data_IF_918457053625
#
_entry.id   IF_918457053625
#
_cell.length_a   1.000
_cell.length_b   1.000
_cell.length_c   1.000
_cell.angle_alpha   90.00
_cell.angle_beta   90.00
_cell.angle_gamma   90.00
#
_symmetry.space_group_name_H-M   'P 1'
#
loop_
_entity.id
_entity.type
_entity.pdbx_description
1 polymer ?
#
# COMPACT_ATOMS: atom_id res chain seq x y z
N UNK A 1 1.21 17.06 -1.05
CA UNK A 1 1.77 17.80 -0.69
C UNK A 1 1.30 18.92 0.42
N UNK A 2 0.85 18.76 1.63
CA UNK A 2 0.22 19.59 2.26
C UNK A 2 -0.15 21.42 1.58
N UNK A 3 -0.78 22.12 1.69
CA UNK A 3 -1.27 23.49 0.75
C UNK A 3 -0.27 24.69 1.64
N UNK A 4 0.27 24.46 2.34
CA UNK A 4 1.22 25.67 3.21
C UNK A 4 2.56 25.90 2.23
N UNK A 5 2.76 24.69 1.84
CA UNK A 5 4.05 24.59 0.69
C UNK A 5 3.78 25.99 -0.06
N UNK A 6 2.76 27.00 -0.15
CA UNK A 6 3.10 27.81 -0.99
C UNK A 6 3.53 29.42 -0.33
N UNK A 7 3.84 29.43 1.09
CA UNK A 7 3.62 30.23 1.82
C UNK A 7 4.76 29.99 2.79
N UNK A 8 5.19 28.97 2.99
CA UNK A 8 6.42 27.97 3.70
C UNK A 8 8.06 28.74 3.92
N UNK A 9 8.22 29.36 4.61
CA UNK A 9 10.02 29.99 4.25
C UNK A 9 10.72 28.61 4.94
N UNK A 10 10.15 27.07 5.63
CA UNK A 10 11.06 26.14 4.93
C UNK A 10 11.20 25.73 4.01
N UNK A 11 9.95 25.85 2.77
CA UNK A 11 9.95 25.56 1.35
C UNK A 11 10.58 26.41 0.56
N UNK A 12 11.09 27.97 0.68
CA UNK A 12 11.66 29.09 0.65
C UNK A 12 13.23 28.04 0.16
N UNK A 13 13.85 28.26 1.79
CA UNK A 13 15.14 27.56 1.53
C UNK A 13 15.29 26.09 1.39
N UNK A 14 13.92 25.09 1.24
CA UNK A 14 14.57 23.79 0.18
C UNK A 14 15.01 24.02 -1.47
N UNK A 15 14.36 24.77 -1.45
CA UNK A 15 14.23 25.28 -3.26
C UNK A 15 15.46 25.97 -3.56
N UNK A 16 16.46 26.52 -2.77
CA UNK A 16 17.86 26.91 -2.77
C UNK A 16 19.18 26.29 -2.33
N UNK A 17 18.25 24.93 -1.80
CA UNK A 17 19.26 24.31 -1.44
C UNK A 17 20.07 23.79 -2.54
N UNK A 18 21.56 23.37 -2.21
CA UNK A 18 22.80 23.50 -3.29
C UNK A 18 21.92 21.84 -4.55
N UNK A 19 22.66 21.79 -5.95
CA UNK A 19 22.11 20.95 -6.48
C UNK A 19 22.91 19.66 -6.02
N UNK A 20 21.82 18.07 -6.23
CA UNK A 20 21.51 16.75 -5.85
C UNK A 20 21.69 16.79 -4.01
N UNK A 21 20.84 17.48 -3.34
CA UNK A 21 20.02 17.58 -2.22
C UNK A 21 19.29 16.61 -2.36
N UNK A 22 18.73 16.19 -1.44
CA UNK A 22 17.57 15.22 -1.24
C UNK A 22 16.50 15.94 -0.04
N UNK A 23 16.00 16.58 -0.66
CA UNK A 23 14.52 17.01 0.15
C UNK A 23 13.56 16.00 0.70
N UNK A 24 13.89 16.05 2.33
CA UNK A 24 13.40 15.13 3.06
C UNK A 24 11.84 15.42 3.56
N UNK A 25 11.00 14.87 3.50
CA UNK A 25 9.51 15.64 4.33
C UNK A 25 8.90 14.54 5.31
N UNK A 26 8.24 14.43 6.22
CA UNK A 26 7.49 14.26 6.93
C UNK A 26 6.29 13.16 6.08
N UNK A 27 6.10 11.82 5.83
CA UNK A 27 5.05 11.36 5.24
C UNK A 27 3.85 10.95 6.35
N UNK A 28 2.95 12.31 6.15
CA UNK A 28 1.79 11.74 7.02
C UNK A 28 0.91 11.14 6.04
N UNK A 29 0.06 10.09 6.69
CA UNK A 29 -0.82 9.19 6.47
C UNK A 29 -1.83 9.73 6.29
N UNK A 30 -3.15 10.37 5.92
CA UNK A 30 -4.01 10.47 6.30
C UNK A 30 -5.05 9.28 6.66
N UNK A 31 -5.79 9.27 7.28
CA UNK A 31 -7.22 8.00 7.76
C UNK A 31 -7.96 8.34 7.92
N UNK A 32 -8.90 7.92 6.87
CA UNK A 32 -10.51 7.40 6.69
C UNK A 32 -10.86 8.94 6.68
N UNK A 33 -10.33 10.16 6.91
CA UNK A 33 -10.61 11.86 5.95
C UNK A 33 -9.44 12.46 6.14
N UNK A 34 -9.72 14.08 6.25
CA UNK A 34 -8.74 14.73 6.56
C UNK A 34 -8.76 15.60 7.20
N UNK A 35 -9.20 14.80 8.42
CA UNK A 35 -9.22 15.13 10.08
C UNK A 35 -7.97 14.60 10.50
N UNK A 36 -7.83 13.35 10.19
CA UNK A 36 -6.65 12.56 11.18
C UNK A 36 -5.69 11.94 10.55
N UNK A 37 -4.81 12.05 11.06
CA UNK A 37 -3.37 11.76 10.60
C UNK A 37 -2.72 10.65 11.39
N UNK A 38 -1.59 9.78 10.59
CA UNK A 38 -0.44 9.11 11.56
C UNK A 38 0.93 9.12 11.07
N UNK A 39 1.69 9.28 11.10
CA UNK A 39 3.01 9.01 10.79
C UNK A 39 3.64 7.24 10.37
N UNK A 40 4.36 6.95 9.49
CA UNK A 40 4.59 6.10 9.02
C UNK A 40 5.39 5.25 9.58
N UNK A 41 5.71 5.62 11.09
CA UNK A 41 6.35 5.04 12.21
C UNK A 41 5.86 5.05 13.34
N UNK A 42 5.27 3.99 14.31
CA UNK A 42 4.93 3.60 15.36
C UNK A 42 5.41 4.47 16.33
N UNK A 43 6.38 4.80 16.54
CA UNK A 43 7.32 5.33 17.46
C UNK A 43 7.04 7.04 17.10
N UNK A 44 6.80 7.51 15.73
CA UNK A 44 7.01 8.51 14.89
C UNK A 44 8.36 8.90 14.83
N UNK A 45 9.45 8.13 15.10
CA UNK A 45 11.18 8.14 14.18
C UNK A 45 11.24 8.46 13.15
N UNK A 46 12.12 9.13 12.63
CA UNK A 46 12.55 8.93 11.31
C UNK A 46 11.38 9.22 10.15
N UNK A 47 10.55 10.16 10.65
CA UNK A 47 9.16 10.03 9.67
C UNK A 47 9.57 10.55 8.25
N UNK A 48 10.72 10.93 8.29
CA UNK A 48 11.47 11.94 7.02
C UNK A 48 11.30 11.01 5.71
N UNK A 49 10.76 10.84 5.06
CA UNK A 49 11.24 10.47 3.40
C UNK A 49 11.47 11.33 2.77
N UNK A 50 12.70 10.82 1.78
CA UNK A 50 13.28 11.04 0.41
C UNK A 50 12.10 11.50 -0.83
N UNK A 51 11.61 12.19 -0.85
CA UNK A 51 10.32 13.09 -1.42
C UNK A 51 10.99 14.33 -2.60
N UNK A 52 11.26 14.56 -2.66
CA UNK A 52 12.26 15.88 -3.71
C UNK A 52 13.50 15.80 -3.39
N UNK A 53 14.10 16.57 -5.07
CA UNK A 53 15.30 16.55 -4.98
C UNK A 53 16.21 17.58 -6.20
N UNK A 54 16.67 18.18 -5.67
CA UNK A 54 17.61 19.78 -6.33
C UNK A 54 17.94 18.59 -7.35
N UNK A 55 17.72 18.77 -8.49
CA UNK A 55 18.07 18.51 -9.75
C UNK A 55 19.47 19.14 -10.54
N UNK A 56 20.40 17.72 -10.23
CA UNK A 56 21.80 18.23 -10.77
C UNK A 56 22.48 17.41 -11.69
N UNK A 57 21.00 16.86 -12.75
CA UNK A 57 21.20 16.12 -13.72
C UNK A 57 21.48 14.53 -13.70
N UNK A 58 21.55 13.91 -12.28
CA UNK A 58 21.86 12.56 -11.91
C UNK A 58 20.27 11.81 -12.73
N UNK A 59 20.61 10.79 -13.19
CA UNK A 59 19.50 9.47 -13.82
C UNK A 59 19.18 8.63 -13.01
N UNK A 60 17.65 8.90 -12.48
CA UNK A 60 16.69 8.11 -11.79
C UNK A 60 16.93 6.27 -12.38
N UNK A 61 17.49 5.58 -11.16
CA UNK A 61 17.29 4.27 -11.69
C UNK A 61 16.47 3.25 -10.57
N UNK A 62 15.16 3.29 -11.27
CA UNK A 62 14.37 2.48 -9.88
C UNK A 62 13.50 1.28 -10.85
N UNK A 63 13.27 0.22 -10.04
CA UNK A 63 12.05 -0.27 -10.35
C UNK A 63 10.54 -0.11 -10.19
N UNK A 64 9.86 -0.91 -10.78
CA UNK A 64 8.23 -0.42 -11.24
C UNK A 64 7.75 -0.19 -9.75
N UNK A 65 7.98 -1.33 -8.59
CA UNK A 65 7.89 -0.97 -7.12
C UNK A 65 8.54 -1.23 -6.38
N UNK A 66 8.52 -0.46 -5.46
CA UNK A 66 9.23 -0.19 -3.78
C UNK A 66 10.90 0.37 -3.85
N UNK A 67 11.03 1.27 -4.86
CA UNK A 67 12.83 1.75 -5.09
C UNK A 67 11.77 3.17 -4.76
N UNK A 68 13.58 3.84 -4.45
CA UNK A 68 13.06 4.97 -4.10
C UNK A 68 12.52 5.94 -5.37
N UNK A 69 11.89 6.91 -5.23
CA UNK A 69 11.73 8.07 -6.41
C UNK A 69 12.71 8.64 -6.71
N UNK A 70 13.34 8.92 -6.33
CA UNK A 70 14.49 10.33 -6.41
C UNK A 70 15.82 9.51 -6.58
N UNK A 71 17.04 10.40 -7.74
CA UNK A 71 17.78 9.91 -7.69
C UNK A 71 18.92 9.93 -6.25
N UNK A 72 18.57 9.67 -5.14
CA UNK A 72 19.58 9.48 -4.11
C UNK A 72 20.53 9.05 -4.44
N UNK A 73 21.81 9.36 -3.68
CA UNK A 73 23.33 8.74 -3.93
C UNK A 73 23.37 8.76 -2.59
N UNK A 74 24.03 7.99 -1.87
CA UNK A 74 24.52 7.49 -0.69
C UNK A 74 25.35 8.65 0.36
N UNK A 75 25.96 9.74 -0.53
CA UNK A 75 26.64 10.71 -0.20
C UNK A 75 25.64 12.25 -0.58
N UNK A 76 24.04 11.67 -0.66
CA UNK A 76 23.58 13.13 -1.80
C UNK A 76 23.14 13.99 0.26
N UNK A 77 23.49 15.08 0.35
CA UNK A 77 23.42 16.25 1.40
C UNK A 77 21.28 15.38 1.21
N UNK A 78 21.13 15.91 2.96
CA UNK A 78 19.64 15.91 3.21
C UNK A 78 19.26 17.51 3.68
N UNK A 79 17.86 17.82 3.32
CA UNK A 79 17.42 18.97 3.63
C UNK A 79 16.36 18.79 4.32
N UNK A 80 15.70 18.50 5.67
CA UNK A 80 14.37 17.93 5.49
C UNK A 80 13.65 18.86 6.06
N UNK A 81 12.51 19.20 5.54
CA UNK A 81 11.27 20.27 5.48
C UNK A 81 10.35 20.10 7.23
N UNK A 82 10.30 20.98 8.12
CA UNK A 82 9.92 20.67 9.48
C UNK A 82 8.31 20.89 8.79
N UNK A 83 8.07 22.45 8.37
CA UNK A 83 6.45 22.80 8.01
C UNK A 83 5.64 22.13 7.24
N UNK A 84 6.10 21.66 6.00
CA UNK A 84 5.73 20.92 4.39
C UNK A 84 5.71 19.40 5.13
N UNK A 85 4.76 18.90 4.40
CA UNK A 85 4.49 17.47 5.12
C UNK A 85 4.46 16.91 3.60
N UNK A 86 4.43 15.48 3.17
CA UNK A 86 4.03 14.54 2.07
C UNK A 86 2.14 14.06 2.57
N UNK A 87 1.27 15.01 2.29
CA UNK A 87 -0.12 14.37 2.42
C UNK A 87 -0.19 12.88 1.42
N UNK A 88 -0.12 11.94 2.44
CA UNK A 88 -0.24 10.26 1.50
C UNK A 88 -1.42 10.22 2.17
N UNK A 89 -2.75 10.14 0.76
CA UNK A 89 -3.83 9.58 0.72
C UNK A 89 -4.24 7.83 1.09
N UNK A 90 -2.99 6.87 0.85
CA UNK A 90 -3.39 5.88 1.04
C UNK A 90 -4.06 5.30 1.82
N UNK A 91 -4.62 5.38 2.85
CA UNK A 91 -5.55 5.04 3.87
C UNK A 91 -6.73 6.46 4.04
N UNK A 92 -6.80 7.01 3.24
CA UNK A 92 -7.71 8.03 2.98
C UNK A 92 -9.15 7.77 2.92
N UNK A 93 -9.52 6.71 2.16
CA UNK A 93 -10.07 5.58 2.08
C UNK A 93 -10.03 4.81 2.41
N UNK A 94 -10.73 3.44 3.14
CA UNK A 94 -10.34 2.26 3.74
C UNK A 94 -10.45 1.29 2.40
N UNK A 95 -11.97 1.03 1.79
CA UNK A 95 -12.06 0.33 1.01
C UNK A 95 -11.13 0.46 -0.70
N UNK A 96 -10.90 1.67 -0.60
CA UNK A 96 -9.84 1.76 -1.84
C UNK A 96 -8.25 1.03 -0.76
N UNK A 97 -7.81 1.61 -0.04
CA UNK A 97 -6.76 0.89 0.56
C UNK A 97 -6.52 -0.97 0.67
N UNK A 98 -7.57 -1.40 1.02
CA UNK A 98 -7.87 -2.24 1.04
C UNK A 98 -8.03 -3.48 -0.55
N UNK A 99 -8.32 -2.50 -1.34
CA UNK A 99 -8.25 -2.68 -2.95
C UNK A 99 -6.96 -3.09 -3.29
N UNK A 100 -6.37 -1.80 -3.19
CA UNK A 100 -5.04 -1.72 -3.79
C UNK A 100 -4.23 -2.78 -2.90
N UNK A 101 -4.17 -3.21 -1.43
CA UNK A 101 -3.42 -3.91 -0.91
C UNK A 101 -3.43 -5.51 -1.04
N UNK A 102 -4.81 -5.77 -1.68
CA UNK A 102 -5.30 -7.04 -2.34
C UNK A 102 -4.40 -7.53 -3.48
N UNK A 103 -4.39 -6.37 -4.12
CA UNK A 103 -3.61 -5.97 -6.13
C UNK A 103 -2.38 -6.48 -5.67
N UNK A 104 -1.82 -5.89 -4.70
CA UNK A 104 -0.46 -5.60 -4.56
C UNK A 104 0.31 -6.99 -3.62
N UNK A 105 -0.51 -7.48 -2.96
CA UNK A 105 -0.46 -9.16 -2.24
C UNK A 105 -0.29 -9.95 -4.25
N UNK A 106 -1.39 -9.84 -4.75
CA UNK A 106 -1.31 -10.42 -6.21
C UNK A 106 -0.49 -10.40 -7.14
N UNK A 107 0.33 -9.06 -7.34
CA UNK A 107 1.29 -8.68 -8.08
C UNK A 107 2.50 -9.21 -7.32
N UNK A 108 2.84 -8.99 -5.83
CA UNK A 108 3.84 -9.64 -5.67
C UNK A 108 3.80 -11.31 -5.69
N UNK A 109 2.95 -11.53 -5.49
CA UNK A 109 2.87 -13.47 -5.94
C UNK A 109 2.98 -13.72 -7.46
N UNK A 110 2.46 -13.13 -8.54
CA UNK A 110 3.15 -13.16 -9.56
C UNK A 110 4.24 -13.01 -10.01
N UNK A 111 4.93 -11.51 -9.91
CA UNK A 111 6.23 -11.24 -10.07
C UNK A 111 7.23 -11.74 -9.09
N UNK A 112 7.07 -12.40 -7.89
CA UNK A 112 8.63 -12.46 -7.32
C UNK A 112 7.79 -14.10 -6.35
N UNK A 113 7.60 -15.17 -7.51
CA UNK A 113 6.94 -16.74 -6.83
C UNK A 113 7.28 -17.42 -5.73
N UNK A 114 8.82 -16.87 -5.60
CA UNK A 114 9.87 -17.78 -4.57
C UNK A 114 9.59 -16.57 -3.19
N UNK A 115 8.51 -15.66 -3.14
CA UNK A 115 8.63 -15.08 -2.07
C UNK A 115 7.43 -15.41 -1.07
N UNK A 116 8.09 -15.87 0.13
CA UNK A 116 6.99 -16.68 1.41
C UNK A 116 5.61 -15.87 1.36
N UNK A 117 4.57 -16.31 1.29
CA UNK A 117 3.06 -16.00 1.55
C UNK A 117 2.87 -15.02 2.66
N UNK A 118 3.43 -15.61 3.52
CA UNK A 118 3.80 -14.99 5.36
C UNK A 118 4.51 -13.44 5.04
N UNK A 119 5.37 -13.53 4.07
CA UNK A 119 5.99 -12.09 4.15
C UNK A 119 5.31 -11.18 3.21
N UNK A 120 4.24 -11.87 2.17
CA UNK A 120 3.82 -10.42 1.66
C UNK A 120 2.71 -10.53 2.19
N UNK A 121 1.69 -11.52 3.16
CA UNK A 121 0.91 -10.88 3.87
C UNK A 121 1.38 -9.75 4.27
N UNK A 122 2.56 -9.64 5.40
CA UNK A 122 2.85 -9.27 6.66
C UNK A 122 3.25 -7.26 5.71
N UNK A 123 3.99 -7.23 4.28
CA UNK A 123 4.23 -6.43 4.01
C UNK A 123 2.96 -5.25 3.58
N UNK A 124 1.73 -6.30 3.78
CA UNK A 124 0.67 -5.54 3.11
C UNK A 124 -0.31 -5.07 4.33
N UNK A 125 -0.43 -5.89 5.44
CA UNK A 125 -1.42 -6.18 6.79
C UNK A 125 -0.59 -5.37 7.52
N UNK A 126 0.71 -4.54 7.22
CA UNK A 126 1.11 -3.93 8.73
C UNK A 126 0.43 -2.68 8.99
N UNK A 127 -0.54 -1.88 8.36
CA UNK A 127 -1.51 -1.15 9.08
C UNK A 127 -2.18 -1.61 10.28
N UNK A 128 -3.40 -2.74 9.66
CA UNK A 128 -4.13 -3.65 10.48
C UNK A 128 -3.52 -3.84 11.71
N UNK A 129 -2.38 -4.63 11.66
CA UNK A 129 -1.85 -5.53 12.63
C UNK A 129 -1.19 -4.49 13.70
N UNK A 130 -0.72 -3.45 13.78
CA UNK A 130 -0.34 -2.16 14.17
C UNK A 130 -0.86 -0.84 14.60
N UNK A 131 -2.16 -1.09 13.80
CA UNK A 131 -3.41 0.49 13.95
C UNK A 131 -3.42 0.78 15.77
N UNK A 132 -3.48 -0.07 16.75
CA UNK A 132 -3.14 0.33 17.96
C UNK A 132 -2.19 1.09 18.44
N UNK A 133 -0.70 0.75 18.20
CA UNK A 133 0.39 1.13 18.68
C UNK A 133 0.61 2.59 17.76
N UNK A 134 -0.13 3.43 16.72
CA UNK A 134 0.14 4.55 15.76
C UNK A 134 -0.63 5.63 16.99
N UNK A 135 0.28 6.87 16.92
CA UNK A 135 -0.12 7.93 17.86
C UNK A 135 -1.19 8.72 16.45
N UNK A 136 -2.70 7.95 16.20
CA UNK A 136 -3.60 9.22 15.70
C UNK A 136 -3.43 10.39 16.34
N UNK A 137 -3.53 11.38 15.26
CA UNK A 137 -3.64 13.17 15.13
C UNK A 137 -4.79 14.05 15.08
N UNK A 138 -5.09 14.44 15.00
CA UNK A 138 -6.19 16.05 14.46
C UNK A 138 -4.77 16.57 12.99
N UNK A 139 -5.31 16.59 11.97
CA UNK A 139 -4.28 17.31 11.16
C UNK A 139 -4.22 19.05 11.61
N UNK A 140 -3.30 19.36 10.70
CA UNK A 140 -3.57 21.29 10.85
C UNK A 140 -4.47 21.68 9.91
N UNK A 141 -4.88 22.97 9.56
CA UNK A 141 -6.05 23.35 9.23
C UNK A 141 -5.13 24.63 8.12
N UNK A 142 -4.02 24.53 8.17
CA UNK A 142 -3.36 25.15 7.19
C UNK A 142 -2.33 24.26 6.15
N UNK A 143 -2.61 22.99 6.43
CA UNK A 143 -2.13 21.61 5.27
C UNK A 143 -3.24 21.45 4.52
N UNK A 144 -4.51 22.21 4.56
CA UNK A 144 -5.99 22.18 3.49
C UNK A 144 -6.00 23.42 2.65
N UNK A 145 -5.92 24.64 3.43
CA UNK A 145 -6.26 26.08 3.45
C UNK A 145 -6.17 27.05 1.74
N UNK A 146 -5.54 26.19 1.27
CA UNK A 146 -4.95 26.19 -0.18
C UNK A 146 -5.63 25.41 -1.37
N UNK A 147 -5.99 24.25 -0.75
CA UNK A 147 -6.73 23.40 -1.51
C UNK A 147 -8.28 23.84 -1.57
N UNK A 148 -8.71 24.19 -0.25
CA UNK A 148 -10.19 24.53 -0.77
C UNK A 148 -10.44 25.93 -1.30
N UNK A 149 -9.46 26.93 -0.82
CA UNK A 149 -9.47 27.81 -1.74
C UNK A 149 -9.27 27.89 -3.86
N UNK A 150 -8.83 26.63 -4.11
CA UNK A 150 -8.56 26.54 -5.58
C UNK A 150 -10.01 25.37 -5.82
N UNK A 151 -10.50 25.02 -5.00
CA UNK A 151 -12.03 24.16 -5.03
C UNK A 151 -11.30 22.90 -5.66
N UNK A 152 -10.61 22.62 -4.41
CA UNK A 152 -9.97 20.92 -4.90
C UNK A 152 -10.64 20.48 -3.36
N UNK A 153 -11.72 19.73 -3.12
CA UNK A 153 -12.31 19.13 -2.17
C UNK A 153 -11.49 17.72 -1.22
N UNK A 154 -11.19 18.26 -0.76
CA UNK A 154 -10.42 16.80 0.09
C UNK A 154 -11.40 16.22 1.41
N UNK A 155 -12.38 16.78 1.72
CA UNK A 155 -14.00 16.57 2.79
C UNK A 155 -13.98 14.90 2.31
N UNK A 156 -14.53 14.64 1.38
CA UNK A 156 -15.02 13.58 1.20
C UNK A 156 -14.32 12.25 0.09
N UNK A 157 -14.61 10.96 0.55
CA UNK A 157 -14.23 9.63 0.10
C UNK A 157 -15.13 8.90 -0.26
N UNK A 158 -16.93 9.04 -0.18
CA UNK A 158 -17.34 7.71 -0.08
C UNK A 158 -18.46 7.29 -0.74
N UNK A 159 -18.17 7.72 -2.18
CA UNK A 159 -19.23 6.54 -2.90
C UNK A 159 -18.53 5.44 -3.49
N UNK A 160 -17.38 5.19 -4.60
CA UNK A 160 -16.82 4.03 -4.63
C UNK A 160 -16.88 3.12 -3.73
N UNK A 161 -17.21 2.01 -4.10
CA UNK A 161 -16.98 1.07 -3.06
C UNK A 161 -16.25 -0.29 -4.17
N UNK A 162 -15.59 0.29 -5.14
CA UNK A 162 -15.15 -0.82 -6.28
C UNK A 162 -14.28 -0.24 -7.03
N UNK A 163 -12.57 -0.79 -7.15
CA UNK A 163 -11.81 0.19 -7.79
C UNK A 163 -10.92 -0.75 -9.16
N UNK A 164 -10.32 0.19 -9.74
CA UNK A 164 -9.42 -0.48 -10.81
C UNK A 164 -8.78 -1.68 -10.62
N UNK A 165 -7.88 -1.43 -8.72
CA UNK A 165 -7.39 -2.97 -8.53
C UNK A 165 -8.44 -4.18 -8.89
N UNK A 166 -9.28 -4.04 -8.89
CA UNK A 166 -10.25 -5.26 -8.03
C UNK A 166 -10.87 -5.67 -9.67
N UNK A 167 -10.98 -5.09 -10.85
CA UNK A 167 -10.65 -5.28 -12.18
C UNK A 167 -9.29 -6.19 -12.48
N UNK A 168 -8.35 -5.39 -12.03
CA UNK A 168 -6.76 -6.22 -12.64
C UNK A 168 -6.67 -7.22 -11.59
N UNK A 169 -6.93 -7.46 -10.45
CA UNK A 169 -7.24 -9.20 -9.94
C UNK A 169 -8.21 -10.08 -10.96
N UNK A 170 -9.16 -9.67 -11.40
CA UNK A 170 -9.86 -10.34 -11.95
C UNK A 170 -8.82 -10.66 -13.11
N UNK A 171 -7.97 -9.44 -14.38
CA UNK A 171 -7.59 -9.75 -15.55
C UNK A 171 -6.32 -10.82 -14.93
N UNK A 172 -6.03 -11.13 -13.74
CA UNK A 172 -4.70 -11.90 -12.97
C UNK A 172 -5.18 -13.31 -13.08
N UNK A 173 -6.74 -13.51 -12.07
CA UNK A 173 -7.28 -14.58 -12.49
C UNK A 173 -7.56 -15.08 -13.76
N UNK A 174 -8.05 -14.29 -15.06
CA UNK A 174 -7.66 -14.89 -16.33
C UNK A 174 -6.86 -15.09 -17.29
N UNK A 175 -5.75 -14.56 -16.29
CA UNK A 175 -4.30 -14.94 -17.27
C UNK A 175 -3.63 -16.09 -16.13
N UNK A 176 -3.38 -16.10 -14.79
CA UNK A 176 -2.90 -17.13 -13.86
C UNK A 176 -3.73 -18.17 -13.50
N UNK A 177 -5.36 -17.85 -13.81
CA UNK A 177 -6.01 -19.57 -12.89
C UNK A 177 -6.19 -18.57 -11.07
N UNK A 178 -6.80 -19.18 -10.73
CA UNK A 178 -6.51 -19.08 -8.81
C UNK A 178 -6.14 -19.57 -8.15
N UNK A 179 -5.36 -20.05 -8.29
CA UNK A 179 -4.51 -21.09 -8.09
C UNK A 179 -3.31 -20.66 -7.15
N UNK A 180 -3.11 -19.92 -7.77
CA UNK A 180 -1.46 -19.24 -7.37
C UNK A 180 -1.68 -18.41 -6.08
N UNK A 181 -2.66 -18.26 -6.01
CA UNK A 181 -3.61 -16.58 -5.23
C UNK A 181 -4.06 -17.04 -3.89
N UNK A 182 -4.53 -19.02 -4.05
CA UNK A 182 -5.23 -19.24 -2.86
C UNK A 182 -5.05 -19.24 -1.63
N UNK A 183 -3.36 -18.93 -1.01
CA UNK A 183 -2.82 -18.53 0.30
C UNK A 183 -3.11 -17.29 0.19
N UNK A 184 -3.45 -16.37 -0.46
CA UNK A 184 -3.27 -15.06 0.11
C UNK A 184 -4.47 -14.45 0.72
N UNK A 185 -4.60 -13.62 1.18
CA UNK A 185 -5.89 -13.00 2.09
C UNK A 185 -6.39 -12.09 1.17
N UNK A 186 -7.40 -12.52 0.13
CA UNK A 186 -7.42 -11.21 -0.56
C UNK A 186 -9.54 -12.15 -1.13
N UNK A 187 -9.61 -12.85 -0.21
CA UNK A 187 -10.89 -14.11 -0.59
C UNK A 187 -12.16 -13.52 0.11
N UNK A 188 -12.26 -12.47 1.02
CA UNK A 188 -13.42 -11.53 1.72
C UNK A 188 -14.10 -10.87 0.86
N UNK A 189 -13.55 -10.55 -0.72
CA UNK A 189 -14.51 -10.00 -1.71
C UNK A 189 -15.43 -11.51 -2.29
N UNK A 190 -16.67 -10.60 -2.78
CA UNK A 190 -17.17 -11.63 -3.76
C UNK A 190 -16.48 -11.25 -5.01
N UNK A 191 -15.49 -12.19 -5.65
CA UNK A 191 -14.87 -11.95 -6.99
C UNK A 191 -15.58 -12.51 -8.06
N UNK A 192 -16.88 -13.58 -7.60
CA UNK A 192 -17.20 -13.44 -8.71
C UNK A 192 -18.81 -12.94 -9.18
N UNK A 193 -19.33 -11.98 -7.83
CA UNK A 193 -20.27 -10.97 -8.01
C UNK A 193 -19.63 -9.76 -8.65
N UNK A 194 -18.20 -9.41 -8.15
CA UNK A 194 -17.31 -8.36 -8.98
C UNK A 194 -17.40 -8.66 -10.70
N UNK A 195 -16.97 -9.94 -11.35
CA UNK A 195 -16.88 -10.69 -12.66
C UNK A 195 -17.96 -10.20 -13.26
N UNK A 196 -19.05 -10.67 -12.77
CA UNK A 196 -20.49 -10.41 -13.58
C UNK A 196 -20.93 -8.97 -13.45
N UNK A 197 -20.65 -8.22 -12.77
CA UNK A 197 -20.79 -6.89 -12.86
C UNK A 197 -19.79 -6.03 -14.05
N UNK A 198 -18.64 -6.26 -13.85
CA UNK A 198 -17.89 -5.50 -14.40
C UNK A 198 -17.66 -6.06 -16.07
N UNK A 199 -18.22 -8.07 -16.26
CA UNK A 199 -18.73 -8.11 -17.82
C UNK A 199 -19.87 -7.25 -18.22
N UNK A 200 -21.51 -7.09 -17.37
CA UNK A 200 -22.56 -6.33 -17.40
C UNK A 200 -22.01 -4.55 -17.97
N UNK A 201 -21.16 -4.14 -17.59
CA UNK A 201 -19.97 -3.23 -17.48
C UNK A 201 -19.81 -2.93 -18.64
N UNK A 202 -19.18 -3.98 -19.55
CA UNK A 202 -18.18 -3.79 -20.56
C UNK A 202 -16.77 -3.90 -19.99
N UNK A 203 -16.80 -3.94 -19.27
CA UNK A 203 -15.01 -4.11 -18.66
C UNK A 203 -14.22 -4.60 -19.22
N UNK A 204 -12.70 -4.92 -20.10
CA UNK A 204 -12.20 -5.93 -21.20
C UNK A 204 -11.43 -6.66 -19.79
N UNK A 205 -11.26 -7.65 -20.52
CA UNK A 205 -10.03 -8.35 -19.99
C UNK A 205 -10.38 -8.98 -18.67
N UNK A 206 -11.72 -9.32 -18.48
CA UNK A 206 -12.05 -9.90 -17.24
C UNK A 206 -12.77 -11.64 -17.79
N UNK A 207 -12.50 -13.01 -16.82
CA UNK A 207 -12.47 -14.32 -17.04
C UNK A 207 -14.05 -14.16 -17.81
N UNK A 208 -14.20 -14.57 -18.83
CA UNK A 208 -15.92 -14.85 -19.11
C UNK A 208 -16.27 -16.07 -18.19
N UNK A 209 -15.63 -17.05 -18.12
CA UNK A 209 -16.55 -18.62 -17.25
C UNK A 209 -16.68 -18.24 -16.05
N UNK A 210 -16.97 -18.59 -14.91
CA UNK A 210 -17.17 -18.36 -13.51
C UNK A 210 -15.93 -18.58 -13.10
N UNK A 211 -15.82 -17.95 -11.90
CA UNK A 211 -14.20 -18.48 -11.25
C UNK A 211 -14.48 -19.82 -10.33
N UNK A 212 -13.60 -20.20 -10.89
CA UNK A 212 -13.20 -21.68 -9.73
C UNK A 212 -12.12 -21.08 -8.76
N UNK A 213 -12.74 -20.80 -7.27
CA UNK A 213 -12.46 -20.52 -6.16
C UNK A 213 -11.95 -21.58 -5.13
N UNK A 214 -10.87 -20.81 -5.27
CA UNK A 214 -10.11 -22.30 -4.08
C UNK A 214 -10.47 -22.04 -2.24
N UNK A 215 -11.95 -22.79 -2.18
CA UNK A 215 -12.48 -22.93 -0.83
C UNK A 215 -12.44 -24.12 -0.19
N UNK A 216 -11.32 -24.71 -0.71
CA UNK A 216 -10.69 -25.83 0.59
C UNK A 216 -10.66 -25.89 2.16
N UNK A 217 -10.74 -26.70 3.43
CA UNK A 217 -11.04 -26.53 4.05
C UNK A 217 -8.99 -25.70 4.90
N UNK A 218 -8.43 -26.66 4.00
CA UNK A 218 -6.83 -26.21 3.89
C UNK A 218 -6.21 -24.78 3.45
N UNK A 219 -7.22 -24.51 2.74
CA UNK A 219 -6.74 -22.89 2.08
C UNK A 219 -7.61 -21.98 3.05
N UNK A 220 -8.52 -22.57 3.46
CA UNK A 220 -9.78 -21.50 4.92
C UNK A 220 -8.19 -21.12 6.26
N UNK A 221 -7.72 -22.60 6.25
CA UNK A 221 -7.51 -22.79 7.62
C UNK A 221 -5.83 -21.58 7.56
N UNK A 222 -5.05 -22.04 6.09
CA UNK A 222 -4.08 -21.31 6.31
C UNK A 222 -4.41 -19.56 6.18
N UNK A 223 -5.25 -19.35 5.32
CA UNK A 223 -5.52 -17.41 5.74
C UNK A 223 -5.98 -17.41 6.96
N UNK A 224 -6.55 -18.47 7.97
CA UNK A 224 -7.20 -17.91 8.99
C UNK A 224 -5.79 -17.56 9.85
N UNK A 225 -4.78 -18.92 9.67
CA UNK A 225 -3.94 -18.62 10.38
C UNK A 225 -2.75 -17.57 9.91
N UNK A 226 -2.72 -16.90 8.72
CA UNK A 226 -2.23 -15.43 8.22
C UNK A 226 -2.59 -14.65 9.11
N UNK A 227 -4.23 -14.39 9.49
CA UNK A 227 -4.58 -13.22 10.18
C UNK A 227 -4.38 -13.36 11.59
N UNK A 228 -3.50 -14.40 12.33
CA UNK A 228 -3.08 -14.60 14.00
C UNK A 228 -2.56 -13.45 14.08
N UNK A 229 -2.71 -12.78 14.93
CA UNK A 229 -1.66 -11.31 15.84
C UNK A 229 -0.55 -12.20 16.25
N UNK A 230 0.87 -11.78 15.85
CA UNK A 230 2.01 -12.58 15.95
C UNK A 230 2.60 -12.53 17.13
N UNK A 231 2.44 -14.18 18.12
CA UNK A 231 2.90 -13.87 19.28
C UNK A 231 4.38 -14.28 18.95
N UNK A 232 5.20 -13.56 18.60
CA UNK A 232 6.93 -14.58 18.72
C UNK A 232 7.11 -15.73 18.12
N UNK A 233 7.53 -16.25 17.01
CA UNK A 233 7.53 -17.71 17.12
C UNK A 233 5.89 -18.54 16.73
N UNK A 234 5.27 -18.33 17.16
CA UNK A 234 4.23 -18.91 17.24
C UNK A 234 3.38 -19.43 16.19
N UNK A 235 3.11 -18.02 14.76
CA UNK A 235 2.96 -18.31 13.80
C UNK A 235 3.96 -18.85 12.73
N UNK A 236 4.90 -18.58 13.05
CA UNK A 236 6.22 -19.60 12.29
C UNK A 236 6.49 -21.02 12.55
N UNK A 237 5.91 -21.21 13.57
CA UNK A 237 5.94 -22.88 14.26
C UNK A 237 4.82 -23.66 13.45
N UNK A 238 3.78 -22.98 13.80
CA UNK A 238 2.60 -23.42 13.33
C UNK A 238 2.62 -23.67 11.25
N UNK A 239 3.30 -22.75 10.72
CA UNK A 239 3.23 -22.48 9.18
C UNK A 239 4.49 -24.06 9.07
N UNK A 240 5.72 -23.71 9.93
CA UNK A 240 6.63 -24.58 9.73
C UNK A 240 6.03 -26.56 10.32
N UNK A 241 5.22 -26.36 11.02
CA UNK A 241 4.75 -27.88 10.95
C UNK A 241 4.07 -28.18 10.12
N UNK A 242 3.27 -26.57 9.13
CA UNK A 242 2.22 -27.27 8.06
C UNK A 242 3.19 -27.44 7.07
N UNK A 243 4.23 -26.93 6.74
CA UNK A 243 4.77 -27.43 5.56
C UNK A 243 5.63 -28.41 5.84
N UNK A 244 6.24 -29.16 6.98
CA UNK A 244 6.87 -30.35 7.29
C UNK A 244 5.82 -31.51 7.05
N UNK A 245 4.41 -31.28 7.53
CA UNK A 245 3.77 -32.38 7.62
C UNK A 245 3.00 -32.58 6.25
N UNK A 246 3.80 -31.92 4.67
CA UNK A 246 3.16 -31.84 3.88
C UNK A 246 1.62 -31.12 3.98
N UNK A 247 0.76 -30.57 5.17
CA UNK A 247 -0.23 -29.73 4.54
C UNK A 247 -0.15 -28.65 3.75
N UNK A 248 1.29 -27.81 3.83
CA UNK A 248 1.72 -26.77 2.81
C UNK A 248 2.24 -27.80 1.61
N UNK A 249 1.96 -28.17 0.23
CA UNK A 249 2.72 -28.49 -0.85
C UNK A 249 3.76 -27.00 -0.83
N UNK A 250 5.18 -27.56 -1.34
CA UNK A 250 5.83 -26.42 -1.96
C UNK A 250 5.32 -27.01 -3.69
N UNK A 251 4.61 -25.68 -4.33
CA UNK A 251 4.30 -26.36 -6.04
C UNK A 251 5.86 -25.83 -6.49
N UNK A 252 6.16 -27.35 -6.62
CA UNK A 252 7.45 -27.62 -7.60
C UNK A 252 7.06 -26.87 -8.96
N UNK A 253 7.93 -25.95 -9.62
CA UNK A 253 7.63 -25.56 -11.00
C UNK A 253 6.80 -26.57 -11.67
#
# INVERSE_FOLDING_TARGET
MSANILTSADWENAIHQPPGTVLGFAKVELYGSAKEYFLHSVEDKSSFIPFGFVDDGTTHNGEVLHTCRIPERADSPRFNLKEVVVLHLTRFNTLRAESKDRWYRCFERISKPEKNILTIHRLYDFFERLKDQFNIRNTRPDWFSNYDKSGVDLTFSDTETIFWWDWEILRFFKQHGTAPFRHLDIWDVDWEALRRQGLAQGIEGLPEKPLELPLSLQDRLIRAVLKLPYARGLVNRIMSRMFRYGIIRTVTP
#
